data_IF_976649128347
#
_entry.id   IF_976649128347
#
_cell.length_a   1.000
_cell.length_b   1.000
_cell.length_c   1.000
_cell.angle_alpha   90.00
_cell.angle_beta   90.00
_cell.angle_gamma   90.00
#
_symmetry.space_group_name_H-M   'P 1'
#
loop_
_entity.id
_entity.type
_entity.pdbx_description
1 polymer ?
#
# COMPACT_ATOMS: atom_id res chain seq x y z
N UNK A 1 5.80 -21.96 24.77
CA UNK A 1 7.44 -22.08 24.24
C UNK A 1 7.72 -21.18 22.89
N UNK A 2 8.45 -20.25 22.68
CA UNK A 2 8.12 -19.62 21.88
C UNK A 2 8.77 -20.43 20.87
N UNK A 3 8.34 -20.72 19.56
CA UNK A 3 8.22 -21.25 18.24
C UNK A 3 9.72 -20.58 17.68
N UNK A 4 10.70 -21.97 17.57
CA UNK A 4 11.59 -21.62 17.01
C UNK A 4 11.78 -21.18 15.51
N UNK A 5 12.80 -20.27 15.29
CA UNK A 5 12.47 -19.72 13.90
C UNK A 5 13.47 -20.63 13.09
N UNK A 6 13.97 -20.77 12.07
CA UNK A 6 14.93 -21.40 11.19
C UNK A 6 14.53 -22.62 10.78
N UNK A 7 12.82 -22.46 10.73
CA UNK A 7 12.11 -23.71 10.44
C UNK A 7 11.69 -23.81 8.82
N UNK A 8 12.51 -23.43 7.79
CA UNK A 8 12.86 -23.15 6.36
C UNK A 8 12.95 -24.75 5.99
N UNK A 9 13.79 -25.49 6.82
CA UNK A 9 14.16 -26.71 6.14
C UNK A 9 13.24 -28.23 6.20
N UNK A 10 12.36 -27.92 7.42
CA UNK A 10 11.30 -28.38 7.97
C UNK A 10 9.85 -27.86 7.36
N UNK A 11 9.69 -27.32 7.19
CA UNK A 11 8.33 -26.16 6.47
C UNK A 11 8.48 -25.72 5.11
N UNK A 12 7.85 -25.53 4.15
CA UNK A 12 8.06 -25.55 2.97
C UNK A 12 7.33 -24.16 2.46
N UNK A 13 7.42 -23.51 1.85
CA UNK A 13 6.81 -21.53 1.56
C UNK A 13 5.51 -22.00 1.49
N UNK A 14 4.36 -21.47 1.79
CA UNK A 14 3.09 -21.66 1.68
C UNK A 14 2.96 -20.43 1.11
N UNK A 15 1.51 -20.00 0.37
CA UNK A 15 1.40 -18.77 0.30
C UNK A 15 -0.52 -19.13 0.83
N UNK A 16 -1.29 -18.07 1.31
CA UNK A 16 -2.63 -18.20 1.84
C UNK A 16 -3.40 -18.41 0.46
N UNK A 17 -4.60 -19.68 0.59
CA UNK A 17 -5.01 -20.20 -0.64
C UNK A 17 -5.75 -19.20 -1.60
N UNK A 18 -5.92 -19.33 -2.91
CA UNK A 18 -6.49 -18.55 -3.70
C UNK A 18 -8.23 -18.80 -3.28
N UNK A 19 -8.86 -17.76 -4.14
CA UNK A 19 -10.31 -18.23 -3.75
C UNK A 19 -10.79 -19.00 -5.13
N UNK A 20 -12.06 -19.71 -5.01
CA UNK A 20 -12.33 -20.72 -6.06
C UNK A 20 -12.74 -19.42 -7.24
N UNK A 21 -12.41 -20.35 -8.64
CA UNK A 21 -11.99 -19.81 -9.83
C UNK A 21 -13.50 -19.27 -9.99
N UNK A 22 -14.47 -20.31 -9.80
CA UNK A 22 -15.63 -19.65 -10.11
C UNK A 22 -15.99 -18.57 -9.56
N UNK A 23 -16.03 -18.31 -8.26
CA UNK A 23 -16.34 -17.11 -7.24
C UNK A 23 -15.57 -15.78 -7.57
N UNK A 24 -14.06 -16.21 -8.08
CA UNK A 24 -13.20 -15.06 -9.14
C UNK A 24 -13.71 -14.27 -10.56
N UNK A 25 -14.59 -14.95 -10.99
CA UNK A 25 -15.16 -14.48 -12.27
C UNK A 25 -16.69 -13.70 -11.86
N UNK A 26 -17.18 -13.82 -10.70
CA UNK A 26 -18.53 -13.20 -10.55
C UNK A 26 -17.91 -12.28 -9.73
N UNK A 27 -17.11 -11.93 -9.17
CA UNK A 27 -16.58 -10.78 -8.49
C UNK A 27 -15.16 -10.48 -8.85
N UNK A 28 -14.71 -9.12 -8.49
CA UNK A 28 -13.11 -8.27 -8.48
C UNK A 28 -12.52 -8.56 -6.83
N UNK A 29 -13.19 -9.02 -5.90
CA UNK A 29 -12.18 -8.99 -4.80
C UNK A 29 -11.25 -9.85 -4.69
N UNK A 30 -10.12 -9.40 -3.57
CA UNK A 30 -8.50 -10.02 -3.79
C UNK A 30 -8.64 -11.49 -3.95
N UNK A 31 -7.83 -11.96 -4.43
CA UNK A 31 -7.62 -13.67 -5.27
C UNK A 31 -7.36 -14.10 -3.93
N UNK A 32 -6.48 -14.09 -3.07
CA UNK A 32 -6.44 -14.82 -2.01
C UNK A 32 -7.41 -14.79 -0.77
N UNK A 33 -7.90 -15.50 0.03
CA UNK A 33 -8.24 -15.54 0.58
C UNK A 33 -7.30 -15.18 2.02
N UNK A 34 -7.61 -14.56 3.40
CA UNK A 34 -6.79 -14.65 4.77
C UNK A 34 -5.66 -15.95 5.03
N UNK A 35 -4.54 -15.44 5.21
CA UNK A 35 -4.08 -16.35 5.93
C UNK A 35 -4.60 -16.91 7.45
N UNK A 36 -5.09 -18.24 8.10
CA UNK A 36 -4.91 -18.52 9.24
C UNK A 36 -3.87 -18.30 9.95
N UNK A 37 -4.40 -18.18 11.45
CA UNK A 37 -3.38 -17.40 12.74
C UNK A 37 -2.12 -18.02 12.42
N UNK A 38 -2.31 -19.76 12.80
CA UNK A 38 -1.43 -20.52 12.37
C UNK A 38 -0.06 -20.72 10.69
N UNK A 39 -1.08 -20.19 9.96
CA UNK A 39 -0.18 -20.33 9.19
C UNK A 39 0.57 -19.15 8.57
N UNK A 40 0.38 -17.93 9.64
CA UNK A 40 0.70 -16.91 8.89
C UNK A 40 2.41 -16.81 9.94
N UNK A 41 1.83 -17.54 11.43
CA UNK A 41 2.87 -17.83 12.39
C UNK A 41 3.88 -18.98 11.77
N UNK A 42 3.46 -20.02 11.10
CA UNK A 42 4.47 -21.30 10.35
C UNK A 42 5.29 -20.17 9.50
N UNK A 43 4.53 -19.81 8.45
CA UNK A 43 5.67 -19.34 7.42
C UNK A 43 6.44 -18.39 7.88
N UNK A 44 5.66 -17.29 9.03
CA UNK A 44 7.03 -16.51 10.02
C UNK A 44 8.13 -17.33 10.39
N UNK A 45 7.82 -17.94 10.96
CA UNK A 45 8.96 -19.19 11.86
C UNK A 45 10.07 -19.76 10.27
N UNK A 46 9.98 -19.78 9.09
CA UNK A 46 10.79 -20.51 8.15
C UNK A 46 11.91 -19.03 8.23
N UNK A 47 11.87 -18.06 8.59
CA UNK A 47 12.80 -16.80 8.63
C UNK A 47 13.94 -16.88 9.42
N UNK A 48 15.07 -16.91 8.67
CA UNK A 48 16.55 -17.40 9.45
C UNK A 48 17.30 -16.52 10.67
N UNK A 49 16.54 -15.56 10.46
CA UNK A 49 17.07 -13.93 11.23
C UNK A 49 18.40 -13.43 10.84
N UNK A 50 18.69 -13.42 9.97
CA UNK A 50 20.38 -13.22 9.33
C UNK A 50 20.87 -11.74 9.66
N UNK A 51 21.76 -12.27 10.20
CA UNK A 51 23.09 -10.76 10.90
C UNK A 51 22.93 -9.86 9.61
N UNK A 52 22.85 -10.25 8.44
CA UNK A 52 22.51 -9.04 7.32
C UNK A 52 21.15 -9.34 6.61
N UNK A 53 20.18 -8.77 6.42
CA UNK A 53 18.88 -9.07 6.13
C UNK A 53 18.91 -8.64 4.81
N UNK A 54 19.14 -9.15 4.01
CA UNK A 54 19.13 -8.68 2.45
C UNK A 54 17.19 -8.30 2.21
N UNK A 55 16.63 -8.80 2.78
CA UNK A 55 15.03 -7.98 2.88
C UNK A 55 14.61 -7.52 2.84
N UNK A 56 15.07 -6.42 4.54
CA UNK A 56 14.93 -5.61 4.87
C UNK A 56 16.25 -4.34 3.84
N UNK A 57 17.66 -4.59 3.70
CA UNK A 57 18.39 -3.92 2.61
C UNK A 57 17.71 -3.34 1.15
N UNK A 58 17.27 -3.96 0.63
CA UNK A 58 16.46 -4.13 -0.93
C UNK A 58 14.85 -3.53 -0.41
N UNK A 59 14.14 -3.50 0.83
CA UNK A 59 13.07 -2.62 0.83
C UNK A 59 13.35 -1.32 0.52
N UNK A 60 12.62 -0.42 -0.06
CA UNK A 60 12.89 0.85 -0.03
C UNK A 60 12.65 1.55 0.59
N UNK A 61 11.69 0.92 1.85
CA UNK A 61 11.62 1.53 3.09
C UNK A 61 12.42 1.25 4.32
N UNK A 62 13.61 0.42 4.07
CA UNK A 62 14.81 -0.41 5.38
C UNK A 62 13.62 -1.33 6.35
N UNK A 63 12.65 -1.79 6.03
CA UNK A 63 11.34 -2.25 6.86
C UNK A 63 12.24 -3.39 7.65
N UNK A 64 12.10 -3.26 9.28
CA UNK A 64 12.62 -4.27 9.61
C UNK A 64 11.68 -5.62 9.70
N UNK A 65 11.79 -6.50 8.62
CA UNK A 65 11.18 -7.46 8.27
C UNK A 65 11.85 -8.93 9.18
N UNK A 66 12.91 -8.95 9.32
CA UNK A 66 13.09 -9.95 10.17
C UNK A 66 12.67 -10.52 11.62
N UNK A 67 12.71 -8.87 12.04
CA UNK A 67 12.25 -8.49 13.85
C UNK A 67 10.81 -8.95 13.69
N UNK A 68 9.76 -8.26 12.78
CA UNK A 68 8.19 -8.74 13.04
C UNK A 68 7.42 -9.59 12.38
N UNK A 69 8.69 -10.32 11.49
CA UNK A 69 8.84 -11.95 11.18
C UNK A 69 8.88 -12.88 12.85
N UNK A 70 9.53 -12.45 13.46
CA UNK A 70 10.10 -13.04 14.63
C UNK A 70 8.13 -12.77 15.51
N UNK A 71 8.45 -11.61 15.68
CA UNK A 71 7.23 -11.03 16.66
C UNK A 71 5.43 -12.13 16.12
N UNK A 72 5.95 -12.38 15.03
CA UNK A 72 4.29 -12.70 14.23
C UNK A 72 4.53 -14.65 14.38
N UNK A 73 5.78 -15.31 14.22
CA UNK A 73 6.02 -16.55 14.85
C UNK A 73 5.91 -16.75 16.58
N UNK A 74 5.81 -15.69 17.19
CA UNK A 74 5.64 -15.18 18.37
C UNK A 74 4.23 -15.52 19.10
N UNK A 75 3.45 -15.32 18.14
CA UNK A 75 2.05 -14.47 18.34
C UNK A 75 2.24 -13.03 19.16
N UNK A 76 3.33 -12.21 18.75
CA UNK A 76 3.17 -11.28 19.51
C UNK A 76 2.45 -9.87 18.47
N UNK A 77 1.19 -10.26 18.17
CA UNK A 77 0.84 -9.67 16.67
C UNK A 77 0.91 -7.70 16.85
N UNK A 78 0.50 -7.40 17.70
CA UNK A 78 0.22 -5.83 18.31
C UNK A 78 1.81 -5.74 18.24
N UNK A 79 2.91 -5.83 18.66
CA UNK A 79 4.16 -5.64 18.31
C UNK A 79 4.83 -5.67 17.46
N UNK A 80 4.30 -6.92 16.32
CA UNK A 80 4.56 -6.79 15.32
C UNK A 80 4.15 -5.73 14.09
N UNK A 81 3.34 -5.21 14.33
CA UNK A 81 2.29 -4.25 13.17
C UNK A 81 2.99 -3.19 14.21
N UNK A 82 3.30 -2.48 14.92
CA UNK A 82 3.81 -1.60 15.77
C UNK A 82 5.37 -0.91 14.66
N UNK A 83 6.07 -2.44 15.17
CA UNK A 83 7.31 -2.69 14.53
C UNK A 83 7.63 -2.31 12.78
N UNK A 84 6.38 -2.96 12.12
CA UNK A 84 6.18 -2.85 10.50
C UNK A 84 5.71 -1.39 10.08
N UNK A 85 4.96 -0.81 10.90
CA UNK A 85 4.74 0.53 10.60
C UNK A 85 5.28 1.54 11.28
N UNK A 86 6.87 1.13 11.81
CA UNK A 86 7.47 2.41 12.45
C UNK A 86 8.24 2.74 11.10
N UNK A 87 8.72 2.45 9.84
CA UNK A 87 9.09 2.69 8.98
C UNK A 87 8.20 2.43 7.62
N UNK A 88 7.07 2.15 7.66
CA UNK A 88 5.93 2.05 6.62
C UNK A 88 4.79 2.35 6.75
N UNK A 89 4.34 4.06 6.12
CA UNK A 89 2.96 4.54 6.44
C UNK A 89 2.01 3.27 6.47
N UNK A 90 2.07 2.63 5.00
CA UNK A 90 1.22 1.71 4.56
C UNK A 90 1.57 0.40 4.43
N UNK A 91 1.72 -0.63 5.48
CA UNK A 91 1.50 -2.01 5.55
C UNK A 91 0.85 -2.38 4.87
N UNK A 92 -0.25 -2.54 4.60
CA UNK A 92 -1.81 -3.23 3.89
C UNK A 92 -1.25 -2.97 2.39
N UNK A 93 -0.68 -2.28 1.73
CA UNK A 93 -0.76 -1.62 0.98
C UNK A 93 0.61 -2.35 0.08
N UNK A 94 1.69 -2.20 0.74
CA UNK A 94 2.65 -3.05 0.65
C UNK A 94 3.05 -4.38 0.41
N UNK A 95 1.83 -5.45 1.51
CA UNK A 95 1.87 -6.60 1.27
C UNK A 95 0.79 -7.29 1.05
N UNK A 96 0.10 -6.06 -0.16
CA UNK A 96 -0.14 -6.80 -1.47
C UNK A 96 0.01 -6.33 -2.64
N UNK A 97 0.55 -5.51 -3.09
CA UNK A 97 0.84 -4.91 -4.25
C UNK A 97 2.80 -4.63 -4.32
N UNK A 98 3.48 -4.52 -3.20
CA UNK A 98 4.96 -4.39 -4.11
C UNK A 98 5.13 -5.46 -4.79
N UNK A 99 6.25 -5.67 -5.76
CA UNK A 99 6.98 -6.12 -6.39
C UNK A 99 7.80 -7.17 -5.32
N UNK A 100 7.05 -8.23 -4.51
CA UNK A 100 8.09 -8.47 -3.11
C UNK A 100 9.08 -9.68 -3.83
N UNK A 101 8.88 -10.21 -5.20
CA UNK A 101 9.76 -10.70 -5.90
C UNK A 101 10.59 -10.23 -6.44
N UNK A 102 10.71 -9.07 -6.18
CA UNK A 102 12.03 -8.15 -6.97
C UNK A 102 12.59 -7.49 -5.64
N UNK A 103 11.62 -7.39 -4.52
CA UNK A 103 12.66 -6.82 -3.51
C UNK A 103 12.43 -7.91 -2.31
N UNK A 104 12.34 -7.65 -1.03
CA UNK A 104 12.27 -8.60 -0.12
C UNK A 104 12.37 -9.96 -0.23
N UNK A 105 11.07 -10.57 -1.19
CA UNK A 105 11.09 -12.22 -1.30
C UNK A 105 12.43 -12.53 -1.88
N UNK A 106 12.45 -11.87 -3.65
CA UNK A 106 13.67 -12.26 -4.21
C UNK A 106 14.48 -12.13 -3.84
N UNK A 107 15.06 -11.55 -2.75
CA UNK A 107 16.26 -11.23 -1.83
C UNK A 107 15.97 -11.81 -0.75
N UNK A 108 15.65 -12.50 -0.38
CA UNK A 108 15.56 -13.45 0.62
C UNK A 108 17.12 -14.66 1.00
N UNK A 109 17.62 -14.99 1.35
CA UNK A 109 18.77 -15.45 1.67
C UNK A 109 17.94 -17.10 1.42
N UNK A 110 16.77 -17.33 2.10
CA UNK A 110 16.37 -18.78 2.15
C UNK A 110 15.87 -19.12 0.83
N UNK A 111 15.73 -18.59 -0.19
CA UNK A 111 15.23 -18.03 -1.33
C UNK A 111 16.53 -18.77 -2.76
N UNK A 112 17.65 -17.96 -1.88
CA UNK A 112 18.89 -18.25 -2.86
C UNK A 112 19.37 -19.63 -2.62
N UNK A 113 19.37 -20.20 -1.13
CA UNK A 113 19.32 -21.64 -1.02
C UNK A 113 18.61 -22.53 -1.52
N UNK A 114 17.56 -22.32 -2.21
CA UNK A 114 16.51 -23.41 -2.73
C UNK A 114 15.46 -23.82 -1.67
N UNK A 115 14.86 -23.12 -1.00
CA UNK A 115 14.03 -23.73 -0.20
C UNK A 115 12.91 -23.03 -0.21
N UNK A 116 13.12 -21.54 -1.11
CA UNK A 116 11.75 -20.92 -1.01
C UNK A 116 11.76 -19.71 -0.11
N UNK A 117 11.03 -18.43 -0.77
CA UNK A 117 11.16 -17.57 0.58
C UNK A 117 10.16 -17.50 1.33
N UNK A 118 10.34 -16.61 2.81
CA UNK A 118 9.54 -16.49 3.46
C UNK A 118 8.41 -15.87 2.94
N UNK A 119 6.91 -16.20 2.95
CA UNK A 119 6.13 -15.15 2.37
C UNK A 119 6.02 -14.05 2.91
N UNK A 120 6.95 -13.07 2.94
CA UNK A 120 6.81 -11.48 3.86
C UNK A 120 5.88 -10.88 3.34
N UNK A 121 5.24 -10.69 2.43
CA UNK A 121 4.15 -9.90 2.24
C UNK A 121 2.88 -10.35 2.52
N UNK A 122 2.52 -11.53 2.22
CA UNK A 122 1.24 -12.38 2.94
C UNK A 122 1.44 -11.83 4.18
N UNK A 123 2.37 -12.32 5.20
CA UNK A 123 2.70 -11.89 6.42
C UNK A 123 2.37 -11.18 6.72
N UNK A 124 2.73 -9.80 6.11
CA UNK A 124 3.02 -7.98 6.58
C UNK A 124 1.31 -8.00 6.30
N UNK A 125 0.31 -8.45 5.45
CA UNK A 125 -1.01 -8.29 4.94
C UNK A 125 -1.69 -8.88 6.30
N UNK A 126 -1.22 -9.80 6.46
CA UNK A 126 -1.82 -10.41 7.86
C UNK A 126 -1.45 -9.44 9.04
N UNK A 127 -0.65 -9.17 9.20
CA UNK A 127 -0.55 -8.65 10.67
C UNK A 127 -0.87 -7.15 10.67
N UNK A 128 -1.37 -6.55 9.46
CA UNK A 128 -1.72 -5.49 9.17
C UNK A 128 -3.56 -5.85 9.52
N UNK A 129 -4.15 -6.71 8.66
CA UNK A 129 -5.71 -6.88 8.87
C UNK A 129 -6.17 -6.95 10.20
N UNK A 130 -5.31 -7.91 10.81
CA UNK A 130 -5.63 -7.99 12.27
C UNK A 130 -5.30 -6.79 12.97
N UNK A 131 -4.13 -6.10 12.76
CA UNK A 131 -4.62 -4.59 13.72
C UNK A 131 -5.40 -4.18 13.39
N UNK A 132 -5.98 -3.91 11.95
CA UNK A 132 -7.54 -3.07 11.72
C UNK A 132 -8.84 -3.50 12.43
N UNK A 133 -8.86 -5.22 12.45
CA UNK A 133 -9.67 -5.44 13.12
C UNK A 133 -9.70 -5.26 14.58
N UNK A 134 -8.65 -5.66 15.42
CA UNK A 134 -8.06 -5.25 16.51
C UNK A 134 -8.46 -3.93 16.94
N UNK A 135 -8.32 -3.14 16.15
CA UNK A 135 -8.49 -1.26 16.37
C UNK A 135 -7.30 -0.99 16.75
N UNK A 136 -6.02 -1.39 16.72
CA UNK A 136 -4.92 -1.41 17.29
C UNK A 136 -4.26 0.39 16.36
N UNK A 137 -4.98 0.25 15.21
CA UNK A 137 -4.43 1.04 14.05
C UNK A 137 -5.52 2.55 14.46
N UNK A 138 -4.33 3.55 15.03
CA UNK A 138 -5.17 4.78 15.91
C UNK A 138 -5.12 5.72 14.74
N UNK A 139 -5.47 6.57 15.05
CA UNK A 139 -5.68 8.27 14.11
C UNK A 139 -4.08 9.04 14.96
N UNK A 140 -3.36 9.68 14.10
CA UNK A 140 -2.50 10.62 14.66
C UNK A 140 -2.72 11.34 15.60
N UNK A 141 -2.40 11.03 16.84
CA UNK A 141 -2.39 12.02 18.16
C UNK A 141 -1.52 12.87 18.29
N UNK A 142 -1.07 14.05 18.17
CA UNK A 142 -0.31 15.39 18.01
C UNK A 142 0.09 15.51 19.50
N UNK A 143 1.36 15.87 20.09
CA UNK A 143 1.59 16.26 21.23
C UNK A 143 1.18 17.57 21.26
N UNK A 144 2.44 18.57 20.20
CA UNK A 144 1.84 19.53 20.32
C UNK A 144 1.48 20.26 18.79
N UNK A 145 0.62 21.50 18.66
CA UNK A 145 0.30 21.62 17.18
C UNK A 145 0.87 22.63 16.66
N UNK A 146 1.45 22.41 15.40
CA UNK A 146 2.24 23.96 15.35
C UNK A 146 1.74 25.14 14.31
N UNK A 147 2.17 26.14 13.64
CA UNK A 147 1.33 27.13 13.67
C UNK A 147 1.48 27.12 11.88
N UNK A 148 2.45 26.19 11.57
CA UNK A 148 2.70 26.51 10.48
C UNK A 148 1.98 25.15 9.72
N UNK A 149 1.88 26.08 8.45
CA UNK A 149 0.75 24.65 7.60
C UNK A 149 1.73 24.14 6.19
N UNK A 150 1.17 23.15 5.78
CA UNK A 150 2.17 22.64 4.54
C UNK A 150 1.20 21.61 3.45
N UNK A 151 0.61 22.54 2.44
CA UNK A 151 -0.10 22.21 1.11
C UNK A 151 0.61 20.98 0.79
N UNK A 152 -0.02 19.88 0.06
CA UNK A 152 0.28 18.74 -0.91
C UNK A 152 -0.53 19.05 -1.75
N UNK A 153 0.23 18.60 -2.96
CA UNK A 153 -0.43 18.23 -4.48
C UNK A 153 -0.55 17.12 -4.50
N UNK A 154 -1.92 16.19 -4.27
CA UNK A 154 -1.68 14.73 -5.22
C UNK A 154 -2.16 14.54 -3.81
N UNK A 155 -2.80 13.59 -3.88
CA UNK A 155 -3.36 12.90 -2.80
C UNK A 155 -2.84 11.42 -2.80
N UNK A 156 -2.15 11.23 -4.17
CA UNK A 156 -1.75 9.57 -4.12
C UNK A 156 -0.63 9.22 -2.92
N UNK A 157 0.18 7.80 -2.90
CA UNK A 157 0.63 7.26 -1.62
C UNK A 157 1.72 8.00 -1.18
N UNK A 158 2.27 8.68 -2.01
CA UNK A 158 3.79 9.86 -1.78
C UNK A 158 3.33 11.22 -0.71
N UNK A 159 2.25 11.55 -1.23
CA UNK A 159 1.36 12.85 -0.40
C UNK A 159 0.65 12.22 0.55
N UNK A 160 0.12 11.34 0.79
CA UNK A 160 -0.33 10.50 2.01
C UNK A 160 0.40 10.16 2.60
N UNK A 161 1.81 9.40 2.56
CA UNK A 161 3.09 9.08 3.31
C UNK A 161 3.62 10.48 4.00
N UNK A 162 3.45 11.45 2.90
CA UNK A 162 4.16 13.16 3.50
C UNK A 162 3.31 13.32 4.58
N UNK A 163 2.09 14.10 3.92
CA UNK A 163 1.10 14.16 5.68
C UNK A 163 0.99 13.59 6.49
N UNK A 164 1.06 11.96 6.53
CA UNK A 164 1.32 11.11 7.70
C UNK A 164 2.29 11.84 8.37
N UNK A 165 3.82 11.54 7.81
CA UNK A 165 5.06 12.16 8.82
C UNK A 165 4.90 13.42 9.80
N UNK A 166 4.37 14.37 8.51
CA UNK A 166 4.32 15.77 8.99
C UNK A 166 3.39 15.86 9.85
N UNK A 167 2.20 15.43 9.90
CA UNK A 167 1.14 15.56 11.07
C UNK A 167 1.92 14.89 12.39
N UNK A 168 2.24 14.03 12.39
CA UNK A 168 3.10 13.03 13.46
C UNK A 168 3.57 14.29 14.35
N UNK A 169 4.44 15.28 13.39
CA UNK A 169 5.56 16.31 13.80
C UNK A 169 4.42 17.63 14.33
N UNK A 170 3.14 17.95 14.25
CA UNK A 170 2.48 18.70 14.22
C UNK A 170 2.01 20.07 13.59
N UNK A 171 2.37 19.45 12.33
CA UNK A 171 2.56 20.62 11.28
C UNK A 171 0.70 20.56 10.78
N UNK A 172 0.50 21.37 10.56
CA UNK A 172 -0.98 21.62 9.78
C UNK A 172 -1.07 21.54 8.48
N UNK A 173 -1.39 19.87 8.17
CA UNK A 173 -1.65 19.46 6.85
C UNK A 173 -2.98 19.39 6.18
N UNK A 174 -2.97 20.18 4.66
CA UNK A 174 -4.08 20.28 3.66
C UNK A 174 -3.57 19.69 2.31
N UNK A 175 -4.25 18.54 2.07
CA UNK A 175 -4.07 17.71 0.79
C UNK A 175 -5.05 18.46 -0.60
N UNK A 176 -4.43 18.47 -1.37
CA UNK A 176 -5.56 18.86 -2.54
C UNK A 176 -5.04 18.03 -3.38
N UNK A 177 -6.42 17.41 -4.34
CA UNK A 177 -6.26 16.53 -5.01
C UNK A 177 -7.82 17.06 -6.63
N UNK A 178 -7.22 16.47 -7.42
CA UNK A 178 -8.44 16.73 -8.72
C UNK A 178 -9.60 15.97 -8.96
N UNK A 179 -9.23 14.70 -8.33
CA UNK A 179 -9.73 13.70 -8.41
C UNK A 179 -11.01 13.31 -7.03
N UNK A 180 -12.32 12.98 -7.03
CA UNK A 180 -12.83 12.79 -6.16
C UNK A 180 -12.72 11.79 -5.03
N UNK A 181 -12.02 10.80 -5.12
CA UNK A 181 -11.08 10.44 -4.17
C UNK A 181 -9.75 10.27 -3.78
N UNK A 182 -9.71 9.70 -2.29
CA UNK A 182 -7.68 10.31 -2.62
C UNK A 182 -6.99 8.55 -2.54
N UNK A 183 -6.23 8.78 -2.55
CA UNK A 183 -5.40 7.31 -3.14
C UNK A 183 -4.72 7.60 -4.28
N UNK A 184 -5.09 8.26 -5.39
CA UNK A 184 -3.77 8.26 -6.57
C UNK A 184 -4.32 7.10 -7.05
N UNK A 185 -3.02 6.87 -7.41
CA UNK A 185 -3.49 4.95 -8.64
C UNK A 185 -3.40 3.88 -7.62
N UNK A 186 -3.49 4.04 -6.22
CA UNK A 186 -3.95 2.99 -5.66
C UNK A 186 -5.93 2.61 -5.52
N UNK A 187 -6.76 4.57 -5.84
CA UNK A 187 -7.89 3.83 -6.26
C UNK A 187 -8.10 4.07 -7.69
N UNK A 188 -7.36 4.93 -8.13
CA UNK A 188 -8.12 4.46 -10.14
C UNK A 188 -7.44 3.97 -10.90
N UNK A 189 -5.47 3.50 -11.01
CA UNK A 189 -4.95 2.76 -11.38
C UNK A 189 -4.66 0.85 -11.09
N UNK A 190 -5.02 0.66 -9.53
CA UNK A 190 -4.76 -0.93 -9.29
C UNK A 190 -5.90 -1.30 -9.17
N UNK A 191 -6.50 -2.85 -10.18
CA UNK A 191 -7.54 -3.32 -10.06
C UNK A 191 -8.15 -3.87 -8.59
N UNK A 192 -9.35 -3.79 -8.43
CA UNK A 192 -9.77 -4.20 -7.28
C UNK A 192 -9.08 -5.80 -6.50
N UNK A 193 -9.30 -6.45 -7.59
CA UNK A 193 -8.71 -7.95 -7.31
C UNK A 193 -7.16 -8.04 -6.60
N UNK A 194 -6.51 -7.39 -7.01
CA UNK A 194 -5.37 -6.91 -5.63
C UNK A 194 -5.24 -6.07 -4.64
N UNK A 195 -5.97 -4.88 -4.87
CA UNK A 195 -6.18 -4.02 -3.84
C UNK A 195 -7.12 -3.52 -3.59
N UNK A 196 -8.19 -3.93 -2.90
CA UNK A 196 -9.78 -3.77 -2.65
C UNK A 196 -9.94 -2.41 -1.98
N UNK A 197 -10.89 -1.53 -2.70
CA UNK A 197 -10.42 0.18 -2.68
C UNK A 197 -11.15 0.60 -1.16
N UNK A 198 -11.44 0.12 -0.34
CA UNK A 198 -12.05 -0.34 0.84
C UNK A 198 -10.86 0.12 2.10
N UNK A 199 -9.82 -0.73 1.68
CA UNK A 199 -8.25 -1.10 2.49
C UNK A 199 -7.70 0.66 2.36
N UNK A 200 -7.95 1.49 0.96
CA UNK A 200 -7.18 2.65 0.64
C UNK A 200 -8.45 3.70 1.48
N UNK A 201 -9.59 3.21 1.73
CA UNK A 201 -10.92 4.46 1.80
C UNK A 201 -10.45 4.39 3.49
N UNK A 202 -10.15 3.07 4.27
CA UNK A 202 -9.84 3.36 5.61
C UNK A 202 -8.58 4.07 6.02
N UNK A 203 -7.46 3.82 5.40
CA UNK A 203 -6.50 4.66 5.51
C UNK A 203 -6.56 5.75 5.21
N UNK A 204 -7.52 6.82 4.20
CA UNK A 204 -7.67 8.08 4.09
C UNK A 204 -8.53 8.53 5.17
N UNK A 205 -9.68 7.78 5.38
CA UNK A 205 -10.46 8.18 6.76
C UNK A 205 -9.70 8.48 7.99
N UNK A 206 -8.57 7.19 8.08
CA UNK A 206 -7.76 7.25 9.71
C UNK A 206 -6.78 8.55 9.64
N UNK A 207 -6.53 9.05 8.23
CA UNK A 207 -5.35 10.18 8.20
C UNK A 207 -6.31 11.61 8.58
N UNK A 208 -7.65 11.66 8.03
CA UNK A 208 -8.60 12.46 8.12
C UNK A 208 -8.73 12.66 10.03
N UNK A 209 -9.37 11.48 10.52
CA UNK A 209 -9.44 11.84 12.12
C UNK A 209 -8.17 11.81 12.88
N UNK A 210 -7.26 11.88 12.34
CA UNK A 210 -5.98 12.62 12.35
C UNK A 210 -5.56 13.87 12.23
N UNK A 211 -6.69 14.79 11.77
CA UNK A 211 -6.48 16.09 11.28
C UNK A 211 -5.93 16.14 10.17
N UNK A 212 -5.51 15.79 9.39
CA UNK A 212 -5.44 16.11 7.87
C UNK A 212 -6.37 16.44 6.80
N UNK A 213 -6.46 17.36 6.57
CA UNK A 213 -7.45 18.22 5.59
C UNK A 213 -7.44 17.67 4.33
N UNK A 214 -8.67 16.78 3.78
CA UNK A 214 -8.50 16.93 2.17
C UNK A 214 -9.28 17.58 1.06
N UNK A 215 -8.89 18.42 0.51
CA UNK A 215 -9.53 19.04 -0.74
C UNK A 215 -9.48 18.40 -1.96
N UNK A 216 -10.81 17.67 -2.23
CA UNK A 216 -10.73 17.06 -3.30
C UNK A 216 -11.78 17.43 -4.44
N UNK A 217 -11.47 16.90 -5.85
CA UNK A 217 -11.94 18.00 -6.70
C UNK A 217 -11.26 19.53 -7.07
N UNK A 218 -10.83 19.28 -6.60
CA UNK A 218 -9.67 20.65 -7.32
C UNK A 218 -8.07 20.67 -7.78
N UNK A 219 -8.23 21.07 -8.63
CA UNK A 219 -7.47 21.26 -9.91
C UNK A 219 -6.60 22.43 -9.76
N UNK A 220 -5.08 22.14 -9.18
CA UNK A 220 -4.08 23.19 -9.12
C UNK A 220 -3.60 23.60 -10.17
N UNK A 221 -3.61 24.79 -10.79
CA UNK A 221 -3.65 25.51 -12.42
C UNK A 221 -4.80 26.13 -12.80
N UNK A 222 -6.03 25.52 -12.34
CA UNK A 222 -7.20 25.90 -12.82
C UNK A 222 -8.16 26.57 -11.65
N UNK A 223 -8.35 25.89 -10.76
CA UNK A 223 -9.00 26.38 -9.13
C UNK A 223 -8.16 27.27 -8.56
N UNK A 224 -6.90 26.79 -8.34
CA UNK A 224 -5.97 27.97 -7.86
C UNK A 224 -4.77 27.81 -8.28
N UNK A 225 -3.68 28.84 -8.23
CA UNK A 225 -2.40 28.74 -9.34
C UNK A 225 -1.32 28.36 -7.82
N UNK A 226 -0.40 27.84 -8.63
CA UNK A 226 0.74 27.73 -7.41
C UNK A 226 1.20 28.50 -6.68
N UNK A 227 1.21 29.65 -6.63
CA UNK A 227 1.53 31.03 -6.38
C UNK A 227 0.83 30.95 -5.42
N UNK A 228 -0.99 31.32 -5.24
CA UNK A 228 -1.33 31.17 -4.30
C UNK A 228 -2.01 30.19 -3.02
N UNK A 229 -0.90 28.66 -3.42
CA UNK A 229 -1.05 27.86 -2.40
C UNK A 229 0.48 27.95 -1.79
N UNK A 230 1.33 28.58 -2.74
CA UNK A 230 2.54 29.47 -1.88
C UNK A 230 1.95 30.40 -0.65
N UNK A 231 1.28 31.02 -1.23
CA UNK A 231 0.84 32.28 -0.02
C UNK A 231 0.23 32.14 1.25
N UNK A 232 -0.28 30.73 0.99
CA UNK A 232 -1.63 30.52 1.93
C UNK A 232 -0.85 29.34 2.85
N UNK A 233 0.72 28.62 2.39
CA UNK A 233 1.03 27.42 3.28
C UNK A 233 2.92 28.13 3.32
N UNK A 234 3.41 27.90 4.75
CA UNK A 234 4.84 27.73 4.65
C UNK A 234 5.36 27.30 4.06
N UNK A 235 5.07 25.88 3.31
CA UNK A 235 5.69 25.22 2.29
C UNK A 235 4.50 24.15 1.52
N UNK A 236 4.65 23.90 -0.22
CA UNK A 236 4.18 23.68 -0.89
C UNK A 236 4.84 21.89 -1.13
N UNK A 237 4.49 20.60 -1.32
CA UNK A 237 4.93 19.80 -1.83
C UNK A 237 3.93 19.15 -2.91
N UNK A 238 4.90 19.04 -3.96
CA UNK A 238 4.41 18.62 -5.37
C UNK A 238 4.40 16.91 -4.99
N UNK A 239 3.18 15.92 -5.41
CA UNK A 239 3.43 14.55 -5.45
C UNK A 239 2.05 14.23 -6.13
N UNK A 240 2.02 14.45 -7.73
CA UNK A 240 1.38 14.76 -8.45
C UNK A 240 1.05 13.29 -9.07
N UNK A 241 2.40 12.47 -9.25
CA UNK A 241 2.44 11.03 -10.14
C UNK A 241 2.73 11.50 -11.29
N UNK A 242 2.68 10.62 -12.10
CA UNK A 242 2.93 10.67 -13.54
C UNK A 242 1.83 10.15 -14.39
N UNK A 243 0.66 10.93 -15.34
CA UNK A 243 0.10 11.17 -15.85
C UNK A 243 -0.14 10.90 -17.69
N UNK A 244 1.52 11.61 -17.97
CA UNK A 244 1.45 10.66 -19.57
C UNK A 244 2.44 9.75 -19.62
N UNK A 245 1.55 8.92 -20.24
CA UNK A 245 1.98 7.18 -20.56
C UNK A 245 3.09 7.40 -21.54
N UNK A 246 3.65 6.59 -21.43
CA UNK A 246 4.91 6.54 -22.70
C UNK A 246 4.26 5.67 -23.81
N UNK A 247 4.51 5.99 -24.63
CA UNK A 247 4.15 5.83 -26.24
C UNK A 247 5.02 4.85 -26.62
N UNK A 248 4.13 3.90 -27.37
CA UNK A 248 4.74 2.43 -27.71
C UNK A 248 4.51 3.28 -29.30
N UNK A 249 5.69 3.45 -30.14
CA UNK A 249 6.19 3.78 -31.35
C UNK A 249 5.78 2.04 -32.55
N UNK A 250 4.65 1.75 -32.88
CA UNK A 250 4.91 0.84 -33.59
C UNK A 250 3.88 0.74 -34.48
N UNK A 251 3.38 0.17 -35.51
CA UNK A 251 2.04 0.53 -36.56
C UNK A 251 1.13 -0.32 -36.24
N UNK A 252 -0.03 0.57 -36.14
CA UNK A 252 -1.29 0.37 -35.50
C UNK A 252 -1.07 0.94 -34.06
N UNK A 253 -0.34 1.69 -33.69
CA UNK A 253 -0.89 1.91 -31.85
C UNK A 253 -1.56 3.36 -32.16
N UNK A 254 -2.23 3.68 -33.09
CA UNK A 254 -3.10 5.18 -33.33
C UNK A 254 -4.60 4.79 -33.65
N UNK A 255 -4.96 3.28 -34.10
CA UNK A 255 -6.00 2.88 -34.08
C UNK A 255 -7.23 2.30 -33.13
N UNK A 256 -8.07 2.85 -33.84
CA UNK A 256 -9.76 3.07 -32.46
C UNK A 256 -9.33 1.59 -31.99
N UNK A 257 -9.63 1.80 -30.44
CA UNK A 257 -9.40 0.33 -29.02
C UNK A 257 -8.49 0.36 -28.89
N UNK A 258 -7.43 1.32 -29.25
CA UNK A 258 -5.90 0.81 -28.42
C UNK A 258 -5.93 1.94 -27.35
N UNK A 259 -6.15 1.55 -26.46
CA UNK A 259 -5.61 2.42 -24.72
C UNK A 259 -4.09 1.95 -24.09
N UNK A 260 -3.81 2.92 -23.51
CA UNK A 260 -2.58 3.05 -22.57
C UNK A 260 -3.39 2.28 -21.12
N UNK A 261 -3.04 1.14 -20.88
CA UNK A 261 -3.49 0.60 -19.49
C UNK A 261 -4.02 1.58 -18.75
N UNK A 262 -3.02 2.61 -18.20
CA UNK A 262 -3.46 3.80 -17.28
C UNK A 262 -4.88 4.61 -17.68
N UNK A 263 -5.09 4.70 -18.77
CA UNK A 263 -5.50 5.67 -19.05
C UNK A 263 -7.52 5.00 -19.41
N UNK A 264 -7.01 3.10 -18.99
CA UNK A 264 -8.53 2.40 -19.48
C UNK A 264 -8.66 2.72 -17.71
N UNK A 265 -8.04 2.17 -16.79
CA UNK A 265 -8.00 2.13 -15.40
C UNK A 265 -8.31 3.03 -14.67
N UNK A 266 -8.54 4.41 -14.99
CA UNK A 266 -8.43 5.27 -14.17
C UNK A 266 -9.64 6.38 -14.90
N UNK A 267 -10.50 6.84 -14.49
CA UNK A 267 -11.27 6.03 -13.18
C UNK A 267 -11.54 4.87 -14.10
N UNK A 268 -11.46 3.42 -13.14
CA UNK A 268 -11.60 2.24 -13.71
C UNK A 268 -12.93 1.96 -13.89
N UNK A 269 -13.84 1.22 -14.95
CA UNK A 269 -15.02 1.00 -15.06
C UNK A 269 -15.86 -0.15 -14.18
N UNK A 270 -14.92 -0.79 -13.49
CA UNK A 270 -14.78 -1.91 -12.39
C UNK A 270 -14.93 -1.54 -11.63
N UNK A 271 -14.51 -0.44 -10.84
CA UNK A 271 -15.17 -0.13 -9.59
C UNK A 271 -16.02 1.17 -9.29
N UNK A 272 -16.93 1.32 -10.39
CA UNK A 272 -17.80 2.45 -10.28
C UNK A 272 -19.59 0.96 -10.90
N UNK A 273 -19.38 -0.18 -10.90
CA UNK A 273 -20.41 -0.91 -11.34
C UNK A 273 -21.25 -0.35 -12.92
N UNK A 274 -20.44 0.66 -13.57
CA UNK A 274 -21.05 1.23 -14.68
C UNK A 274 -19.72 1.02 -15.69
N UNK A 275 -20.32 0.03 -16.25
CA UNK A 275 -19.08 -0.46 -17.50
C UNK A 275 -19.67 1.28 -18.77
N UNK A 276 -18.10 1.55 -18.85
CA UNK A 276 -18.08 2.73 -19.63
C UNK A 276 -17.97 2.16 -21.15
N UNK A 277 -17.73 1.31 -21.34
CA UNK A 277 -17.80 0.16 -22.65
C UNK A 277 -19.00 0.72 -23.49
N UNK A 278 -18.73 1.22 -24.57
CA UNK A 278 -19.54 1.27 -25.44
C UNK A 278 -20.34 -0.18 -25.75
N UNK A 279 -21.44 -0.04 -25.91
CA UNK A 279 -22.14 -1.21 -25.59
C UNK A 279 -22.55 -1.98 -27.28
N UNK A 280 -21.68 -1.56 -28.30
CA UNK A 280 -21.22 -1.82 -29.57
C UNK A 280 -19.75 -1.88 -30.14
N UNK A 281 -19.06 -2.93 -29.59
CA UNK A 281 -18.05 -3.55 -30.05
C UNK A 281 -18.39 -5.29 -30.31
#
# INVERSE_FOLDING_TARGET
>A
MSEKMLKFVEIGQQNPPKRKTDSRKEDFNEIYKEFIHEGAKEQSSRCSQCGVPFCQVHCPLSNNIPDWLKLTAEGRLEEAYNLSQSTNNMPEVCGRICPQDRLCEGNCVIEQSGHGTVTIGSVEKFITDNAWDKGWVKPIKVERELTQSIGIIGSGPAGMACAEQLRKKGYQITIYDRYDRAGGLLIYGIPNFKLEKHVVERRTKLLQDGGIKFVLNFEVGKDASLNELREKHDAVLISTGVYKPREIEIEGSDLNNIYPCLLYTSPSPRDRNVSRMPSSA
#
